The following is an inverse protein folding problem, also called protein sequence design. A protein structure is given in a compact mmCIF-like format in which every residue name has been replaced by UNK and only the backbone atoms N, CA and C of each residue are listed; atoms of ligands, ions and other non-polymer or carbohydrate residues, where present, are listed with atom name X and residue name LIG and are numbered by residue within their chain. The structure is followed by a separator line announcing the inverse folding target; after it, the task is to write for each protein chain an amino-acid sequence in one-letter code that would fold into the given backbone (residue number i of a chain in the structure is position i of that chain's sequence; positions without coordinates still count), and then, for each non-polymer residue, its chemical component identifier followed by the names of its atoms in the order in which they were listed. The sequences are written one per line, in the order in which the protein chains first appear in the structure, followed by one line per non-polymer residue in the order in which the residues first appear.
data_IF_023453059172
#
_entry.id   IF_023453059172
#
_cell.length_a   1.000
_cell.length_b   1.000
_cell.length_c   1.000
_cell.angle_alpha   90.00
_cell.angle_beta   90.00
_cell.angle_gamma   90.00
#
_symmetry.space_group_name_H-M   'P 1'
#
loop_
_entity.id
_entity.type
_entity.pdbx_description
1 polymer ?
#
# COMPACT_ATOMS: atom_id res chain seq x y z
N UNK A 1 6.13 -0.81 -32.22
CA UNK A 1 6.25 0.15 -31.47
C UNK A 1 5.88 0.06 -30.05
N UNK A 2 6.82 0.11 -28.75
CA UNK A 2 6.17 -0.41 -27.09
C UNK A 2 5.69 0.26 -27.19
N UNK A 3 5.08 1.75 -27.73
CA UNK A 3 4.04 3.05 -27.45
C UNK A 3 2.81 3.15 -28.37
N UNK A 4 1.96 3.99 -27.46
CA UNK A 4 0.94 3.93 -28.20
C UNK A 4 0.68 4.57 -29.26
N UNK A 5 -0.62 4.17 -30.15
CA UNK A 5 0.01 5.29 -31.86
C UNK A 5 -0.74 6.59 -31.13
N UNK A 6 -0.16 7.65 -32.02
CA UNK A 6 -0.53 8.92 -31.79
C UNK A 6 -1.89 9.37 -32.03
N UNK A 7 -3.00 8.86 -32.64
CA UNK A 7 -3.93 8.47 -33.31
C UNK A 7 -4.89 8.42 -32.17
N UNK A 8 -4.45 7.69 -31.26
CA UNK A 8 -4.93 6.68 -29.85
C UNK A 8 -4.69 7.53 -28.76
N UNK A 9 -3.76 8.15 -28.63
CA UNK A 9 -3.15 9.33 -27.64
C UNK A 9 -4.24 10.77 -27.50
N UNK A 10 -4.51 11.41 -29.07
CA UNK A 10 -5.32 11.76 -29.29
C UNK A 10 -6.81 11.93 -29.18
N UNK A 11 -7.35 10.51 -29.12
CA UNK A 11 -8.24 10.14 -28.67
C UNK A 11 -8.71 10.18 -27.48
N UNK A 12 -7.91 9.91 -26.72
CA UNK A 12 -7.37 9.54 -24.84
C UNK A 12 -7.66 11.24 -24.21
N UNK A 13 -6.72 12.24 -25.23
CA UNK A 13 -7.08 13.75 -24.72
C UNK A 13 -8.03 14.29 -25.15
N UNK A 14 -8.57 13.39 -26.39
CA UNK A 14 -10.18 14.48 -26.09
C UNK A 14 -11.52 13.68 -25.35
N UNK A 15 -11.19 12.49 -25.09
CA UNK A 15 -12.33 11.69 -23.84
C UNK A 15 -11.79 12.23 -22.85
N UNK A 16 -10.87 12.66 -21.82
CA UNK A 16 -10.80 13.54 -20.83
C UNK A 16 -10.53 14.91 -21.31
N UNK A 17 -11.27 16.25 -22.44
CA UNK A 17 -10.46 17.24 -22.83
C UNK A 17 -11.90 17.64 -21.61
N UNK A 18 -11.33 18.59 -21.04
CA UNK A 18 -12.30 19.49 -19.81
C UNK A 18 -12.29 19.00 -18.37
N UNK A 19 -11.36 17.94 -18.52
CA UNK A 19 -11.23 17.40 -17.40
C UNK A 19 -9.55 17.78 -16.40
N UNK A 20 -9.00 17.23 -15.71
CA UNK A 20 -8.07 17.93 -14.70
C UNK A 20 -6.77 16.66 -14.71
N UNK A 21 -7.42 15.03 -15.92
CA UNK A 21 -5.83 14.48 -15.89
C UNK A 21 -4.96 14.73 -16.34
N UNK A 22 -4.17 14.28 -16.38
CA UNK A 22 -2.50 14.48 -16.91
C UNK A 22 -1.88 13.24 -18.01
N UNK A 23 -1.82 13.33 -19.27
CA UNK A 23 -1.48 12.12 -20.08
C UNK A 23 -0.43 12.35 -20.56
N UNK A 24 0.67 11.61 -19.34
CA UNK A 24 2.14 11.92 -19.95
C UNK A 24 2.31 10.57 -21.34
N UNK A 25 3.12 10.99 -22.01
CA UNK A 25 3.76 9.90 -23.04
C UNK A 25 4.90 9.66 -23.07
N UNK A 26 6.16 9.51 -23.34
CA UNK A 26 7.47 9.46 -24.34
C UNK A 26 7.89 10.65 -24.62
N UNK A 27 8.72 11.52 -24.01
CA UNK A 27 9.23 12.62 -23.91
C UNK A 27 8.31 14.09 -23.51
N UNK A 28 7.04 13.45 -22.81
CA UNK A 28 6.96 14.44 -21.69
C UNK A 28 7.24 14.99 -20.72
N UNK A 29 7.10 15.84 -19.93
CA UNK A 29 7.88 16.17 -18.12
C UNK A 29 7.04 15.45 -17.80
N UNK A 30 7.71 14.50 -16.37
CA UNK A 30 7.19 14.05 -15.88
C UNK A 30 6.80 12.33 -16.03
N UNK A 31 7.14 12.35 -17.04
CA UNK A 31 7.08 10.67 -17.79
C UNK A 31 7.73 9.71 -17.26
N UNK A 32 9.60 9.92 -16.77
CA UNK A 32 10.52 9.10 -16.14
C UNK A 32 9.65 8.80 -14.96
N UNK A 33 9.21 9.69 -14.00
CA UNK A 33 8.84 9.35 -12.93
C UNK A 33 7.09 8.82 -12.80
N UNK A 34 6.66 9.01 -13.68
CA UNK A 34 5.29 8.24 -13.83
C UNK A 34 5.10 6.91 -14.15
N UNK A 35 6.35 6.60 -15.21
CA UNK A 35 6.93 4.96 -15.08
C UNK A 35 7.70 4.18 -14.36
N UNK A 36 8.42 5.07 -13.22
CA UNK A 36 9.46 4.62 -12.36
C UNK A 36 8.63 3.53 -10.86
N UNK A 37 8.78 2.25 -10.83
CA UNK A 37 8.52 1.32 -10.07
C UNK A 37 9.04 1.49 -8.92
N UNK A 38 9.15 0.87 -7.81
CA UNK A 38 10.08 0.88 -6.37
C UNK A 38 10.97 -0.31 -6.46
N UNK A 39 10.83 -1.76 -7.77
CA UNK A 39 11.61 -2.61 -7.80
C UNK A 39 12.14 -2.21 -9.09
N UNK A 40 13.70 -2.48 -9.73
CA UNK A 40 13.80 -2.07 -10.78
C UNK A 40 13.66 -3.33 -11.79
N UNK A 41 13.31 -4.32 -10.93
CA UNK A 41 12.75 -5.42 -11.89
C UNK A 41 11.37 -5.65 -12.39
N UNK A 42 10.62 -4.32 -12.60
CA UNK A 42 9.17 -4.24 -12.80
C UNK A 42 9.46 -3.04 -13.62
N UNK A 43 10.72 -2.61 -14.27
CA UNK A 43 10.43 -1.09 -15.06
C UNK A 43 10.34 -2.05 -16.40
N UNK A 44 9.44 -1.29 -17.24
CA UNK A 44 8.92 -1.29 -18.17
C UNK A 44 8.23 -0.37 -19.07
N UNK A 45 8.37 -0.62 -20.70
CA UNK A 45 7.50 0.21 -21.74
C UNK A 45 6.99 0.97 -21.79
N UNK A 46 6.24 1.31 -20.76
CA UNK A 46 4.06 2.32 -20.54
C UNK A 46 4.38 2.61 -22.03
N UNK A 47 3.08 2.33 -22.64
CA UNK A 47 2.53 2.85 -23.83
C UNK A 47 2.57 4.70 -23.17
N UNK A 48 1.85 5.22 -22.08
CA UNK A 48 1.61 6.28 -21.84
C UNK A 48 1.30 6.32 -19.91
N UNK A 49 1.34 6.91 -19.07
CA UNK A 49 0.59 7.00 -17.85
C UNK A 49 -0.41 8.45 -18.03
N UNK A 50 -1.35 8.13 -16.97
CA UNK A 50 -2.39 8.92 -17.41
C UNK A 50 -2.30 9.14 -16.13
N UNK A 51 -2.56 10.45 -15.11
CA UNK A 51 -2.63 10.88 -13.67
C UNK A 51 -4.11 11.18 -13.46
N UNK A 52 -5.10 10.73 -12.75
CA UNK A 52 -6.37 11.04 -12.48
C UNK A 52 -6.66 11.48 -11.04
N UNK A 53 -7.15 12.53 -10.88
CA UNK A 53 -8.18 13.62 -9.83
C UNK A 53 -8.83 13.20 -9.58
N UNK A 54 -9.70 12.43 -10.27
CA UNK A 54 -11.32 12.05 -9.81
C UNK A 54 -11.63 10.34 -10.48
N UNK A 55 -12.73 9.78 -9.56
CA UNK A 55 -13.09 8.42 -10.10
C UNK A 55 -13.97 8.64 -11.17
N UNK A 56 -14.57 9.59 -11.94
CA UNK A 56 -15.08 10.08 -13.35
C UNK A 56 -13.85 9.86 -14.52
N UNK A 57 -12.50 10.17 -13.91
CA UNK A 57 -11.58 10.58 -15.47
C UNK A 57 -10.93 8.74 -15.06
N UNK A 58 -10.84 8.66 -13.91
CA UNK A 58 -10.66 6.99 -13.82
C UNK A 58 -11.24 5.54 -14.25
N UNK A 59 -12.30 6.36 -14.31
CA UNK A 59 -13.63 5.22 -14.96
C UNK A 59 -13.65 5.69 -16.37
N UNK A 60 -12.92 7.00 -17.00
CA UNK A 60 -12.94 7.00 -18.47
C UNK A 60 -12.31 6.32 -18.85
N UNK A 61 -10.99 6.36 -18.14
CA UNK A 61 -9.59 5.73 -18.74
C UNK A 61 -9.97 4.03 -18.92
N UNK A 62 -10.38 3.85 -18.18
CA UNK A 62 -10.62 1.91 -17.73
C UNK A 62 -12.11 2.09 -18.96
N UNK A 63 -12.45 2.37 -19.62
CA UNK A 63 -13.71 2.56 -20.29
C UNK A 63 -12.85 2.80 -22.30
N UNK A 64 -11.82 3.45 -22.13
CA UNK A 64 -11.13 3.71 -23.24
C UNK A 64 -10.49 2.58 -23.56
N UNK A 65 -9.42 2.29 -22.27
CA UNK A 65 -9.04 0.79 -22.33
C UNK A 65 -9.76 -0.22 -22.93
N UNK A 66 -10.15 -0.64 -22.23
CA UNK A 66 -11.20 -1.59 -22.66
C UNK A 66 -11.84 -1.19 -24.01
N UNK A 67 -12.48 -0.53 -24.47
CA UNK A 67 -13.25 -0.19 -25.65
C UNK A 67 -12.13 -0.35 -27.28
N UNK A 68 -10.70 0.38 -26.92
CA UNK A 68 -9.76 0.45 -27.83
C UNK A 68 -8.80 -1.34 -27.27
N UNK A 69 -9.11 -1.83 -26.63
CA UNK A 69 -8.35 -3.41 -26.14
C UNK A 69 -6.93 -3.35 -26.19
N UNK A 70 -6.63 -1.87 -24.96
CA UNK A 70 -5.37 -1.67 -24.72
C UNK A 70 -5.29 -2.31 -23.36
N UNK A 71 -3.84 -2.76 -23.43
CA UNK A 71 -3.47 -3.26 -22.08
C UNK A 71 -3.46 -2.25 -20.87
N UNK A 72 -3.62 -2.15 -19.68
CA UNK A 72 -4.20 -1.15 -19.00
C UNK A 72 -3.64 -1.87 -17.24
N UNK A 73 -2.75 -1.02 -16.45
CA UNK A 73 -2.14 -1.88 -14.88
C UNK A 73 -2.76 -0.19 -14.19
N UNK A 74 -3.07 -0.38 -12.74
CA UNK A 74 -3.21 0.32 -12.21
C UNK A 74 -2.14 0.75 -11.31
N UNK A 75 -1.78 2.11 -10.98
CA UNK A 75 -0.83 2.62 -9.83
C UNK A 75 -1.19 3.05 -8.68
N UNK A 76 -1.10 2.70 -7.56
CA UNK A 76 -1.03 3.50 -6.34
C UNK A 76 0.42 3.82 -5.87
N UNK A 77 0.61 3.57 -4.57
CA UNK A 77 2.35 3.65 -4.42
C UNK A 77 3.07 3.02 -5.43
N UNK A 78 2.70 2.57 -6.44
CA UNK A 78 3.80 1.67 -7.36
C UNK A 78 5.32 0.70 -6.96
N UNK A 79 4.54 0.35 -5.35
CA UNK A 79 5.53 -0.72 -4.95
C UNK A 79 5.75 -2.34 -5.50
N UNK A 80 4.49 -2.90 -6.54
CA UNK A 80 4.81 -4.33 -6.52
C UNK A 80 6.07 -4.48 -7.51
N UNK A 81 6.34 -5.53 -6.56
CA UNK A 81 6.91 -6.75 -6.77
C UNK A 81 7.80 -7.83 -7.79
N UNK A 82 5.77 -7.46 -8.38
CA UNK A 82 5.56 -8.86 -9.43
C UNK A 82 5.02 -7.94 -10.80
N UNK A 83 5.36 -6.84 -10.85
CA UNK A 83 5.11 -6.07 -12.00
C UNK A 83 3.43 -5.62 -12.17
N UNK A 84 2.70 -5.67 -11.10
CA UNK A 84 1.55 -5.78 -11.13
C UNK A 84 0.65 -3.74 -11.49
N UNK A 85 1.70 -2.80 -11.16
CA UNK A 85 1.59 -1.42 -11.16
C UNK A 85 1.82 -1.10 -12.77
N UNK A 86 2.53 -1.72 -13.29
CA UNK A 86 2.76 -0.87 -14.38
C UNK A 86 2.29 -2.36 -16.23
N UNK A 87 2.47 -1.80 -16.83
CA UNK A 87 2.34 -2.47 -18.40
C UNK A 87 3.15 -2.38 -19.72
N UNK A 88 3.19 -2.80 -20.64
CA UNK A 88 3.77 -2.67 -21.55
C UNK A 88 3.56 -2.20 -22.87
N UNK A 89 3.57 -0.84 -23.48
CA UNK A 89 3.07 -0.78 -24.75
C UNK A 89 1.18 0.16 -23.91
N UNK A 90 1.20 -0.70 -22.96
CA UNK A 90 -0.14 0.05 -22.53
C UNK A 90 -0.54 1.02 -21.58
N UNK A 91 -1.36 1.14 -20.95
CA UNK A 91 -2.02 2.67 -20.12
C UNK A 91 -1.15 2.03 -18.30
N UNK A 92 -0.82 2.69 -17.82
CA UNK A 92 -1.12 3.11 -16.31
C UNK A 92 -1.47 4.16 -16.06
N UNK A 93 -2.69 3.71 -15.38
CA UNK A 93 -3.77 4.34 -14.51
C UNK A 93 -2.83 4.84 -13.31
N UNK A 94 -2.35 6.38 -13.60
CA UNK A 94 -1.94 6.56 -12.06
C UNK A 94 -2.93 7.57 -11.15
N UNK A 95 -2.96 6.75 -9.68
CA UNK A 95 -4.18 7.59 -8.72
C UNK A 95 -3.15 8.47 -8.15
N UNK A 96 -2.15 9.05 -8.50
CA UNK A 96 -1.14 9.93 -7.65
C UNK A 96 -2.01 10.79 -7.01
N UNK A 97 -2.90 11.85 -7.40
CA UNK A 97 -3.76 13.02 -7.05
C UNK A 97 -4.94 12.38 -6.16
N UNK A 98 -5.53 11.35 -5.87
CA UNK A 98 -6.47 10.33 -5.19
C UNK A 98 -5.79 10.04 -4.17
N UNK A 99 -5.26 10.89 -3.20
CA UNK A 99 -4.39 10.83 -2.12
C UNK A 99 -5.60 11.28 -1.01
N UNK A 100 -6.36 11.84 -1.10
CA UNK A 100 -7.05 12.36 0.22
C UNK A 100 -7.59 11.38 1.36
N UNK A 101 -7.51 12.02 2.67
CA UNK A 101 -7.73 10.85 3.62
C UNK A 101 -9.12 11.80 4.78
N UNK A 102 -10.03 11.37 4.91
CA UNK A 102 -10.89 11.77 5.66
C UNK A 102 -11.48 11.15 7.36
N UNK A 103 -11.57 11.65 8.18
CA UNK A 103 -11.60 10.48 9.60
C UNK A 103 -12.65 11.24 10.17
N UNK A 104 -14.08 10.10 10.51
CA UNK A 104 -15.15 10.43 11.70
C UNK A 104 -14.03 9.57 12.94
N UNK A 105 -14.34 10.71 13.82
CA UNK A 105 -13.66 10.28 15.16
C UNK A 105 -14.90 9.31 16.17
N UNK A 106 -15.87 9.59 15.49
CA UNK A 106 -17.33 9.47 16.13
C UNK A 106 -17.36 7.98 15.68
N UNK A 107 -17.51 7.67 14.80
CA UNK A 107 -17.80 6.39 14.43
C UNK A 107 -16.34 5.30 14.27
N UNK A 108 -15.46 5.98 14.28
CA UNK A 108 -13.81 5.55 14.24
C UNK A 108 -13.78 5.22 13.17
N UNK A 109 -14.21 5.67 11.79
CA UNK A 109 -14.32 5.52 10.36
C UNK A 109 -13.46 6.49 9.67
N UNK A 110 -12.57 5.64 8.94
CA UNK A 110 -11.49 6.37 8.07
C UNK A 110 -11.55 6.17 6.38
N UNK A 111 -12.00 7.24 5.53
CA UNK A 111 -11.86 6.86 4.40
C UNK A 111 -10.51 7.67 3.50
N UNK A 112 -10.05 6.36 3.04
CA UNK A 112 -8.37 6.97 2.32
C UNK A 112 -8.07 6.76 0.76
N UNK A 113 -7.89 7.85 -0.11
CA UNK A 113 -8.22 7.23 -1.39
C UNK A 113 -7.32 6.23 -1.92
N UNK A 114 -8.00 5.69 -2.97
CA UNK A 114 -6.88 4.85 -3.65
C UNK A 114 -5.18 5.10 -4.13
N UNK A 115 -5.04 6.13 -4.45
CA UNK A 115 -3.62 6.25 -4.59
C UNK A 115 -3.17 6.97 -3.04
N UNK A 116 -3.89 6.86 -2.21
CA UNK A 116 -2.92 7.28 -0.43
C UNK A 116 -2.34 6.35 -0.29
N UNK A 117 -1.02 6.58 0.44
CA UNK A 117 0.24 6.01 0.66
C UNK A 117 -0.34 5.71 2.48
N UNK A 118 0.68 4.83 2.55
CA UNK A 118 0.13 4.18 4.17
C UNK A 118 0.69 5.61 5.48
N UNK A 119 0.93 6.90 4.56
CA UNK A 119 1.67 7.98 6.02
C UNK A 119 0.42 8.72 5.54
N UNK A 120 0.03 8.67 4.52
CA UNK A 120 -1.58 9.73 4.43
C UNK A 120 -2.50 9.16 5.47
N UNK A 121 -2.54 7.87 5.57
CA UNK A 121 -3.71 7.71 6.72
C UNK A 121 -3.19 7.38 7.97
N UNK A 122 -1.49 7.31 8.26
CA UNK A 122 -0.93 7.44 9.41
C UNK A 122 -0.99 9.08 9.97
N UNK A 123 -0.71 9.83 9.56
CA UNK A 123 -0.49 11.36 9.61
C UNK A 123 -2.07 12.05 10.22
N UNK A 124 -3.18 11.28 8.82
CA UNK A 124 -5.09 11.82 9.29
C UNK A 124 -5.59 11.19 10.67
N UNK A 125 -5.28 9.78 10.81
CA UNK A 125 -5.67 8.92 11.85
C UNK A 125 -4.83 9.33 13.27
N UNK A 126 -3.94 9.95 13.35
CA UNK A 126 -2.73 10.10 14.61
C UNK A 126 -3.74 11.69 15.29
N UNK A 127 -3.66 12.46 14.40
CA UNK A 127 -4.78 13.35 14.61
C UNK A 127 -6.09 12.84 15.60
N UNK A 128 -6.81 12.06 15.71
CA UNK A 128 -7.88 11.72 16.32
C UNK A 128 -7.25 10.42 17.09
N UNK A 129 -5.94 9.89 17.37
CA UNK A 129 -5.58 8.62 18.51
C UNK A 129 -6.19 7.56 18.05
N UNK A 130 -6.45 7.30 16.94
CA UNK A 130 -6.59 5.91 16.18
C UNK A 130 -5.50 4.75 16.04
N UNK A 131 -6.22 3.63 15.99
CA UNK A 131 -5.09 2.29 15.47
C UNK A 131 -5.48 1.44 14.68
N UNK A 132 -4.78 1.35 13.78
CA UNK A 132 -6.04 0.69 12.03
C UNK A 132 -4.59 -0.38 11.83
N UNK A 133 -5.04 -1.66 11.39
CA UNK A 133 -3.61 -2.71 10.58
C UNK A 133 -3.68 -2.26 9.33
N UNK A 134 -2.30 -2.51 8.71
CA UNK A 134 -1.74 -2.54 8.00
C UNK A 134 0.06 -2.47 7.78
N UNK A 135 0.31 -1.70 6.55
CA UNK A 135 1.69 -1.48 6.19
C UNK A 135 3.04 -1.26 6.94
N UNK A 136 3.75 -1.55 7.35
CA UNK A 136 5.33 -1.50 8.18
C UNK A 136 5.84 -0.55 7.51
N UNK A 137 5.59 0.33 6.28
CA UNK A 137 6.54 1.02 5.72
C UNK A 137 5.55 2.10 5.27
N UNK A 138 5.85 3.69 5.52
CA UNK A 138 4.64 4.74 5.32
C UNK A 138 4.56 4.92 3.78
N UNK A 139 5.16 4.47 3.01
CA UNK A 139 5.78 4.82 1.33
C UNK A 139 4.57 3.44 0.54
N UNK A 140 4.19 2.75 1.03
CA UNK A 140 3.59 1.55 0.60
C UNK A 140 1.79 2.02 -0.11
N UNK A 141 1.37 2.06 -1.03
CA UNK A 141 0.21 2.18 -1.61
C UNK A 141 -0.60 1.46 -1.40
N UNK A 142 -1.86 2.23 -0.29
CA UNK A 142 -2.83 1.41 0.55
C UNK A 142 -3.70 0.75 -0.17
N UNK A 143 -4.13 0.95 -0.71
CA UNK A 143 -4.96 0.24 -1.92
C UNK A 143 -4.73 -1.27 -2.51
N UNK A 144 -3.55 -1.13 -2.88
CA UNK A 144 -2.82 -2.49 -2.99
C UNK A 144 -2.34 -3.26 -2.03
N UNK A 145 -1.79 -2.50 -0.99
CA UNK A 145 -1.48 -3.56 0.46
C UNK A 145 -3.27 -4.03 1.09
N UNK A 146 -3.75 -3.61 0.85
CA UNK A 146 -5.13 -3.87 1.64
C UNK A 146 -5.76 -4.91 0.94
N UNK A 147 -5.98 -4.56 -0.70
CA UNK A 147 -6.49 -5.88 -1.52
C UNK A 147 -5.71 -6.81 -1.49
N UNK A 148 -4.63 -7.04 -1.38
CA UNK A 148 -3.59 -8.25 -0.99
C UNK A 148 -3.49 -8.66 -0.25
N UNK A 149 -4.63 -8.88 1.29
CA UNK A 149 -4.50 -8.94 2.31
C UNK A 149 -4.06 -7.56 3.68
N UNK A 150 -2.81 -7.29 3.33
CA UNK A 150 -2.16 -6.30 4.13
C UNK A 150 -2.08 -6.43 6.05
N UNK A 151 -0.76 -6.90 6.00
CA UNK A 151 -0.21 -6.95 7.40
C UNK A 151 0.73 -5.96 7.46
N UNK A 152 1.38 -6.08 9.03
CA UNK A 152 2.03 -5.39 9.94
C UNK A 152 1.67 -5.72 11.40
N UNK A 153 1.99 -4.32 12.46
CA UNK A 153 2.52 -4.35 13.25
C UNK A 153 1.13 -4.44 14.62
N UNK A 154 -0.03 -3.97 14.06
CA UNK A 154 -0.67 -4.57 14.62
C UNK A 154 -1.72 -6.00 14.46
N UNK A 155 -1.73 -6.32 12.96
CA UNK A 155 -1.96 -7.97 13.07
C UNK A 155 -2.01 -8.77 14.12
N UNK A 156 -1.30 -9.03 14.97
CA UNK A 156 -1.68 -9.65 15.87
C UNK A 156 -2.83 -9.61 16.90
N UNK A 157 -3.65 -8.55 16.82
CA UNK A 157 -4.69 -8.02 17.70
C UNK A 157 -6.09 -7.91 16.78
N UNK A 158 -5.55 -7.53 15.22
CA UNK A 158 -7.21 -6.91 14.70
C UNK A 158 -7.00 -7.65 13.43
N UNK A 159 -6.08 -8.72 13.08
CA UNK A 159 -6.56 -9.28 11.67
C UNK A 159 -5.70 -8.60 10.83
N UNK A 160 -5.90 -9.00 9.17
CA UNK A 160 -5.06 -8.50 8.47
C UNK A 160 -6.23 -7.00 7.99
N UNK A 161 -5.34 -6.23 7.29
CA UNK A 161 -6.09 -5.11 6.81
C UNK A 161 -7.77 -5.35 5.90
N UNK A 162 -7.64 -6.32 5.18
CA UNK A 162 -9.08 -6.70 4.70
C UNK A 162 -9.83 -7.53 5.97
N UNK A 163 -9.37 -7.51 6.96
CA UNK A 163 -10.82 -8.00 8.06
C UNK A 163 -10.96 -6.70 8.67
N UNK A 164 -10.25 -5.34 8.61
CA UNK A 164 -10.77 -4.31 9.14
C UNK A 164 -11.49 -3.23 8.04
N UNK A 165 -11.61 -3.97 6.73
CA UNK A 165 -12.57 -3.28 5.44
C UNK A 165 -13.54 -3.35 5.65
N UNK A 166 -14.34 -2.17 5.52
CA UNK A 166 -16.12 -2.22 5.78
C UNK A 166 -16.93 -2.20 4.14
N UNK A 167 -15.97 -1.59 3.52
CA UNK A 167 -16.84 -1.26 2.09
C UNK A 167 -15.26 -0.50 1.04
N UNK A 168 -15.74 -0.89 -0.13
CA UNK A 168 -14.44 -0.19 -0.97
C UNK A 168 -15.44 0.00 -2.04
N UNK A 169 -15.05 0.86 -2.78
CA UNK A 169 -15.86 1.80 -4.18
C UNK A 169 -14.79 1.17 -4.86
N UNK A 170 -15.62 0.60 -6.29
CA UNK A 170 -15.06 -0.41 -7.24
C UNK A 170 -15.25 0.27 -8.38
N UNK A 171 -14.00 0.79 -9.22
CA UNK A 171 -14.81 0.85 -10.50
C UNK A 171 -14.22 -0.45 -11.34
N UNK A 172 -15.46 -0.85 -12.57
CA UNK A 172 -15.34 -2.13 -12.87
C UNK A 172 -14.48 -1.80 -14.12
N UNK A 173 -14.27 -3.66 -15.19
CA UNK A 173 -13.93 -3.76 -16.59
C UNK A 173 -15.11 -2.33 -17.57
N UNK A 174 -16.32 -2.02 -17.05
CA UNK A 174 -17.35 -1.35 -17.95
C UNK A 174 -17.56 0.38 -17.76
N UNK A 175 -15.92 1.03 -16.71
CA UNK A 175 -16.28 1.95 -15.78
C UNK A 175 -17.29 2.24 -15.47
N UNK A 176 -18.60 1.73 -15.41
CA UNK A 176 -19.18 1.55 -13.69
C UNK A 176 -18.68 1.86 -12.17
N UNK A 177 -19.37 2.27 -11.71
CA UNK A 177 -18.63 3.04 -10.26
C UNK A 177 -19.10 1.90 -9.59
N UNK A 178 -19.30 1.14 -8.71
CA UNK A 178 -19.78 0.77 -7.63
C UNK A 178 -19.51 0.52 -6.17
N UNK A 179 -19.97 0.73 -5.49
CA UNK A 179 -19.88 -0.16 -3.56
C UNK A 179 -19.71 -1.28 -3.60
N UNK A 180 -18.92 -1.99 -3.01
CA UNK A 180 -18.66 -3.27 -2.05
C UNK A 180 -18.70 -3.14 -0.49
N UNK A 181 -19.37 -4.09 -0.11
CA UNK A 181 -19.63 -3.88 1.15
C UNK A 181 -20.48 -5.37 1.36
N UNK A 182 -20.94 -5.91 2.47
CA UNK A 182 -21.46 -6.96 3.06
C UNK A 182 -23.06 -6.69 2.47
N UNK A 183 -23.46 -5.62 2.62
CA UNK A 183 -25.16 -5.56 1.86
C UNK A 183 -25.26 -4.87 0.42
N UNK A 184 -23.77 -4.69 -0.18
CA UNK A 184 -23.75 -4.43 -1.32
C UNK A 184 -22.78 -5.05 -2.27
N UNK A 185 -23.26 -5.74 -3.63
CA UNK A 185 -22.07 -6.33 -4.10
C UNK A 185 -21.08 -7.09 -3.10
N UNK A 186 -21.41 -7.93 -2.33
CA UNK A 186 -21.29 -9.19 -1.46
C UNK A 186 -20.01 -10.14 -1.63
N UNK A 187 -20.51 -10.64 -3.05
CA UNK A 187 -19.72 -11.06 -3.78
C UNK A 187 -18.19 -10.91 -3.89
N UNK A 188 -18.54 -9.77 -5.08
CA UNK A 188 -17.51 -8.59 -5.27
C UNK A 188 -16.68 -8.27 -3.82
N UNK A 189 -17.04 -7.78 -2.84
CA UNK A 189 -16.69 -7.63 -1.37
C UNK A 189 -15.69 -8.84 -0.72
N UNK A 190 -16.50 -10.05 -1.18
CA UNK A 190 -15.73 -11.28 -0.50
C UNK A 190 -14.39 -11.35 -1.72
N UNK A 191 -14.31 -10.80 -2.68
CA UNK A 191 -13.20 -11.29 -3.95
C UNK A 191 -12.47 -10.19 -3.41
N UNK A 192 -12.77 -8.83 -3.51
CA UNK A 192 -11.38 -7.84 -3.39
C UNK A 192 -10.60 -8.26 -2.18
N UNK A 193 -11.28 -8.95 -1.06
CA UNK A 193 -10.51 -8.85 0.28
C UNK A 193 -9.36 -10.64 0.71
N UNK A 194 -8.26 -10.19 -0.59
CA UNK A 194 -7.42 -11.22 -0.93
C UNK A 194 -6.72 -11.15 -1.90
N UNK A 195 -7.64 -10.92 -2.99
CA UNK A 195 -7.29 -11.10 -4.70
C UNK A 195 -6.98 -9.64 -5.53
N UNK A 196 -6.94 -8.58 -4.61
CA UNK A 196 -5.96 -7.41 -5.15
C UNK A 196 -6.78 -6.92 -5.96
N UNK A 197 -6.77 -5.97 -6.78
CA UNK A 197 -6.81 -4.85 -8.20
C UNK A 197 -7.95 -6.12 -9.22
N UNK A 198 -8.16 -7.32 -8.78
CA UNK A 198 -8.25 -8.41 -10.08
C UNK A 198 -9.65 -8.24 -10.55
N UNK A 199 -10.54 -7.68 -9.56
CA UNK A 199 -11.97 -7.14 -10.28
C UNK A 199 -12.04 -5.69 -10.05
N UNK A 200 -11.12 -4.96 -9.88
CA UNK A 200 -11.80 -3.59 -10.08
C UNK A 200 -10.28 -2.58 -9.40
N UNK A 201 -10.47 -1.07 -9.62
CA UNK A 201 -9.73 -0.39 -8.59
C UNK A 201 -10.56 0.46 -7.63
N UNK A 202 -10.25 0.03 -6.19
CA UNK A 202 -10.53 0.37 -4.94
C UNK A 202 -9.84 1.96 -4.90
N UNK A 203 -11.04 2.76 -3.99
CA UNK A 203 -10.21 3.94 -3.52
C UNK A 203 -11.10 4.75 -2.46
N UNK A 204 -10.94 3.95 -1.28
CA UNK A 204 -11.33 3.99 -0.01
C UNK A 204 -11.35 2.92 1.29
N UNK A 205 -9.88 3.53 1.96
CA UNK A 205 -9.50 2.42 3.27
C UNK A 205 -9.23 3.27 4.56
N UNK A 206 -8.59 2.34 5.91
CA UNK A 206 -9.07 2.49 6.59
C UNK A 206 -7.43 3.03 7.67
N UNK A 207 -7.19 2.52 9.22
CA UNK A 207 -6.23 3.92 10.65
C UNK A 207 -4.60 3.98 10.85
N UNK A 208 -3.94 4.17 11.61
CA UNK A 208 -2.50 4.55 11.48
C UNK A 208 -1.81 3.32 13.04
N UNK A 209 -0.54 4.36 13.11
CA UNK A 209 0.79 3.04 14.31
C UNK A 209 1.58 3.87 15.11
N UNK A 210 2.13 3.16 15.62
CA UNK A 210 3.89 3.36 16.31
C UNK A 210 4.60 2.19 16.24
N UNK A 211 5.85 2.59 16.45
CA UNK A 211 7.41 1.40 16.61
C UNK A 211 8.17 1.71 17.39
N UNK A 212 9.44 0.66 17.22
CA UNK A 212 10.48 1.02 17.91
C UNK A 212 11.54 0.22 16.82
N UNK A 213 13.35 0.32 16.81
CA UNK A 213 14.30 -0.73 16.46
C UNK A 213 15.45 -0.32 17.16
N UNK A 214 16.65 -1.22 16.75
CA UNK A 214 17.39 -1.39 17.93
C UNK A 214 18.63 -2.43 16.84
N UNK A 215 20.09 -2.25 17.01
CA UNK A 215 21.07 -3.05 16.35
C UNK A 215 22.14 -3.83 17.28
N UNK A 216 22.19 -5.18 17.02
CA UNK A 216 23.55 -5.83 17.91
C UNK A 216 24.23 -6.63 16.80
N UNK A 217 25.29 -7.08 17.86
CA UNK A 217 26.66 -7.55 16.86
C UNK A 217 26.19 -8.97 16.80
N UNK A 218 26.57 -9.14 15.94
CA UNK A 218 26.25 -10.82 15.37
C UNK A 218 26.46 -12.17 16.07
N UNK A 219 27.15 -12.05 17.03
CA UNK A 219 27.35 -12.96 17.91
C UNK A 219 26.16 -13.23 19.03
N UNK A 220 24.92 -12.43 18.99
CA UNK A 220 23.75 -12.15 19.51
C UNK A 220 22.91 -13.17 18.63
N UNK A 221 22.85 -13.33 17.45
CA UNK A 221 22.22 -14.44 16.90
C UNK A 221 21.26 -15.52 17.64
N UNK A 222 22.05 -16.14 17.82
CA UNK A 222 21.60 -17.05 18.54
C UNK A 222 20.75 -17.35 19.50
N UNK A 223 20.89 -16.15 20.43
CA UNK A 223 19.43 -15.41 21.56
C UNK A 223 18.48 -15.26 20.95
N UNK A 224 18.41 -14.45 19.69
CA UNK A 224 17.88 -13.93 18.85
C UNK A 224 16.37 -14.69 18.33
N UNK A 225 17.31 -15.62 17.68
CA UNK A 225 16.72 -16.99 17.25
C UNK A 225 16.19 -17.82 18.44
N UNK A 226 16.19 -18.09 19.15
CA UNK A 226 16.44 -18.69 20.46
C UNK A 226 14.80 -18.53 20.73
N UNK A 227 14.87 -17.10 20.90
CA UNK A 227 13.66 -16.22 21.07
C UNK A 227 12.34 -16.13 20.76
N UNK A 228 12.71 -16.20 18.96
CA UNK A 228 11.80 -16.29 17.77
C UNK A 228 11.30 -17.63 17.38
N UNK A 229 11.87 -18.70 18.10
CA UNK A 229 11.33 -19.94 17.98
C UNK A 229 10.45 -20.34 19.20
N UNK A 230 10.35 -19.05 20.14
CA UNK A 230 9.08 -19.74 21.03
C UNK A 230 8.08 -18.70 20.97
N UNK A 231 8.35 -17.61 19.98
CA UNK A 231 7.33 -16.01 19.74
C UNK A 231 5.96 -16.33 20.06
N UNK A 232 5.61 -17.25 19.16
CA UNK A 232 4.21 -17.75 18.68
C UNK A 232 3.26 -18.49 20.13
N UNK A 233 4.46 -19.19 21.22
CA UNK A 233 3.73 -19.20 22.24
C UNK A 233 3.88 -18.06 22.81
N UNK A 234 4.45 -17.45 23.19
CA UNK A 234 5.08 -16.33 24.27
C UNK A 234 3.77 -14.85 23.53
N UNK A 235 3.48 -14.55 22.64
CA UNK A 235 2.61 -13.44 22.02
C UNK A 235 1.12 -13.98 22.32
N UNK A 236 0.52 -12.83 22.43
CA UNK A 236 -0.88 -12.03 22.89
C UNK A 236 -1.46 -11.91 21.76
N UNK A 237 -0.86 -11.66 20.88
CA UNK A 237 -0.98 -10.63 19.65
C UNK A 237 -0.78 -9.37 19.70
N UNK A 238 -0.18 -8.89 20.82
CA UNK A 238 -0.16 -7.26 21.70
C UNK A 238 1.40 -6.86 20.98
N UNK A 239 2.80 -8.05 20.43
CA UNK A 239 3.62 -7.53 20.50
C UNK A 239 4.00 -8.08 18.24
N UNK A 240 5.28 -7.37 17.91
CA UNK A 240 5.34 -7.45 17.28
C UNK A 240 6.80 -7.53 16.88
N UNK A 241 7.79 -8.57 16.14
CA UNK A 241 9.35 -8.54 16.00
C UNK A 241 9.60 -9.26 14.58
N UNK A 242 10.14 -8.08 14.11
CA UNK A 242 11.68 -8.62 12.62
C UNK A 242 12.27 -8.69 13.08
N UNK A 243 13.58 -9.21 12.36
CA UNK A 243 14.82 -8.82 12.52
C UNK A 243 15.34 -8.96 11.13
N UNK A 244 16.42 -8.52 10.97
CA UNK A 244 17.51 -9.07 9.52
C UNK A 244 18.78 -8.90 9.73
N UNK A 245 19.59 -9.19 8.78
CA UNK A 245 21.05 -8.55 8.36
C UNK A 245 21.21 -7.45 7.87
N UNK A 246 22.03 -6.65 8.62
CA UNK A 246 22.48 -5.11 8.51
C UNK A 246 24.37 -4.89 8.42
N UNK A 247 24.37 -3.79 7.79
CA UNK A 247 26.05 -3.80 7.77
C UNK A 247 25.79 -2.17 7.59
N UNK A 248 26.23 -1.86 9.47
CA UNK A 248 26.13 -0.02 9.77
C UNK A 248 27.16 0.31 9.00
N UNK A 249 26.90 1.83 9.17
CA UNK A 249 28.10 2.84 8.44
C UNK A 249 29.05 3.12 9.81
N UNK A 250 28.31 2.86 10.57
CA UNK A 250 28.89 2.94 12.26
C UNK A 250 29.81 2.17 12.82
N UNK A 251 29.45 0.79 12.31
CA UNK A 251 30.04 -0.67 12.76
C UNK A 251 30.77 -0.97 12.12
N UNK A 252 31.06 -0.53 10.75
CA UNK A 252 31.63 -1.28 9.57
C UNK A 252 31.82 -2.82 9.33
N UNK A 253 31.13 -3.48 10.13
CA UNK A 253 30.52 -5.17 10.78
C UNK A 253 29.54 -5.37 10.06
N UNK A 254 29.24 -6.67 9.91
CA UNK A 254 27.96 -7.29 9.96
C UNK A 254 27.29 -7.10 11.33
N UNK A 255 26.03 -6.23 11.42
CA UNK A 255 25.20 -6.31 12.42
C UNK A 255 23.56 -6.68 12.10
N UNK A 256 23.09 -7.15 12.83
CA UNK A 256 21.34 -7.50 13.47
C UNK A 256 20.47 -6.24 13.36
N UNK A 257 20.05 -6.37 12.71
CA UNK A 257 19.07 -5.34 13.20
C UNK A 257 17.80 -5.98 13.59
N UNK A 258 17.07 -5.52 14.68
CA UNK A 258 15.66 -6.37 15.09
C UNK A 258 15.07 -4.55 15.50
N UNK A 259 13.71 -4.59 15.10
CA UNK A 259 12.66 -3.87 15.16
C UNK A 259 11.81 -4.80 16.26
N UNK A 260 11.37 -4.22 16.87
CA UNK A 260 9.83 -4.50 18.18
C UNK A 260 9.21 -3.25 18.37
N UNK A 261 7.81 -4.34 18.44
CA UNK A 261 6.68 -3.83 18.39
C UNK A 261 5.61 -4.02 19.76
N UNK A 262 5.12 -3.14 19.92
CA UNK A 262 4.29 -3.37 21.46
C UNK A 262 2.97 -2.13 21.31
N UNK A 263 2.14 -3.18 21.38
CA UNK A 263 0.52 -2.00 21.61
C UNK A 263 0.50 -2.10 22.65
N UNK A 264 0.92 -0.78 23.56
CA UNK A 264 0.51 -0.74 24.90
C UNK A 264 1.19 0.17 25.97
N UNK A 265 1.91 -0.08 27.03
CA UNK A 265 2.86 1.12 27.79
C UNK A 265 3.94 0.66 27.48
N UNK A 266 5.22 1.05 28.37
CA UNK A 266 6.26 1.10 27.94
C UNK A 266 7.26 0.15 29.06
N UNK A 267 6.56 -0.02 30.02
CA UNK A 267 6.57 -1.02 31.17
C UNK A 267 6.53 -2.47 30.67
N UNK A 268 5.24 -2.95 30.38
CA UNK A 268 4.73 -4.03 29.71
C UNK A 268 5.59 -4.79 28.49
N UNK A 269 6.20 -3.67 27.66
CA UNK A 269 7.09 -3.87 26.65
C UNK A 269 8.41 -4.31 27.03
N UNK A 270 8.85 -3.04 27.80
CA UNK A 270 10.41 -3.40 28.62
C UNK A 270 10.02 -5.01 29.43
N UNK A 271 8.99 -5.55 29.90
CA UNK A 271 8.83 -7.18 30.71
C UNK A 271 8.79 -8.39 29.17
N UNK A 272 8.02 -7.70 28.33
CA UNK A 272 7.96 -8.52 27.05
C UNK A 272 9.37 -9.06 26.24
N UNK A 273 9.80 -7.82 26.33
CA UNK A 273 11.13 -8.33 25.15
C UNK A 273 12.13 -7.98 26.17
N UNK A 274 12.27 -7.98 27.39
CA UNK A 274 13.34 -8.58 28.31
C UNK A 274 14.01 -9.98 28.36
N UNK A 275 13.38 -11.10 27.68
CA UNK A 275 13.64 -13.00 27.62
C UNK A 275 14.82 -12.16 26.24
N UNK A 276 14.76 -11.44 25.32
CA UNK A 276 15.31 -11.48 24.37
C UNK A 276 16.55 -10.37 24.49
N UNK A 277 16.65 -8.91 25.30
CA UNK A 277 17.46 -8.39 25.79
C UNK A 277 17.51 -7.97 27.19
N UNK A 278 18.81 -7.68 27.33
CA UNK A 278 19.18 -7.21 28.54
C UNK A 278 19.59 -5.37 28.26
N UNK A 279 18.06 -4.58 29.12
CA UNK A 279 18.22 -3.02 28.66
C UNK A 279 19.27 -2.43 29.62
N UNK A 280 20.70 -2.42 29.02
CA UNK A 280 21.13 -1.39 29.44
C UNK A 280 20.56 0.08 29.00
N UNK A 281 19.92 0.74 29.61
CA UNK A 281 19.54 2.19 29.26
C UNK A 281 20.70 2.69 28.49
N UNK A 282 20.64 4.01 27.40
CA UNK A 282 21.56 4.75 26.68
C UNK A 282 20.79 6.22 27.55
#
# INVERSE_FOLDING_TARGET
MPFLPLSTILRLRKELEGTAAEILTWGSDGYGDGIKQWSDSCDEQVGAVVRVTSAGEAAAVVRFAACHQIPFAVRGGGYSTSGASTTRGGIVLDLFYLRRVHVDPVSQVLTAQGGALWEDIDVAAAQHRLAVVGSTLNHIGAAGATLGGGYGWLTGQYGLAIDNLLSAKMILADGSVVTASEEQHSDLFWAIRGAGQSFGVAIEMKPPCICWDSSFSADKLPRIVDFVNQFETLTDGMQGFWFGFTSSLSMGERSILVVVFYNGNQTDAEQFFSRCFHWTRW
#
